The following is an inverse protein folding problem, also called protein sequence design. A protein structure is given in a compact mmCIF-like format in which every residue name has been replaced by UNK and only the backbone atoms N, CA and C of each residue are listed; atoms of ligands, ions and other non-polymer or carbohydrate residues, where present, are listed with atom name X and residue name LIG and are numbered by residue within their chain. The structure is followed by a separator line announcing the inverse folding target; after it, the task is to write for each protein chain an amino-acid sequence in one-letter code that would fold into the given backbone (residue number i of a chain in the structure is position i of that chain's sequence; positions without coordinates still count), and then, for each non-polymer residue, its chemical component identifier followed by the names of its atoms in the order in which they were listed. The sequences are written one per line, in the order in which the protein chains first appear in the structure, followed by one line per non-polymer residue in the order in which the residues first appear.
data_IF_017245486090
#
_entry.id   IF_017245486090
#
_cell.length_a   1.000
_cell.length_b   1.000
_cell.length_c   1.000
_cell.angle_alpha   90.00
_cell.angle_beta   90.00
_cell.angle_gamma   90.00
#
_symmetry.space_group_name_H-M   'P 1'
#
loop_
_entity.id
_entity.type
_entity.pdbx_description
1 polymer ?
#
# COMPACT_ATOMS: atom_id res chain seq x y z
N UNK A 1 -22.94 30.27 -1.65
CA UNK A 1 -21.78 30.17 -0.83
C UNK A 1 -22.51 28.89 -0.33
N UNK A 2 -21.71 27.78 -1.02
CA UNK A 2 -21.51 26.41 -0.29
C UNK A 2 -20.58 25.96 0.36
N UNK A 3 -20.73 25.87 1.94
CA UNK A 3 -19.99 25.75 2.82
C UNK A 3 -19.01 24.26 2.26
N UNK A 4 -18.10 24.93 2.21
CA UNK A 4 -16.76 23.88 2.52
C UNK A 4 -17.11 22.69 3.21
N UNK A 5 -18.02 21.88 2.87
CA UNK A 5 -17.89 20.96 4.53
C UNK A 5 -16.65 20.28 4.37
N UNK A 6 -16.08 20.46 5.38
CA UNK A 6 -14.80 19.82 5.67
C UNK A 6 -14.80 18.09 5.31
N UNK A 7 -13.90 17.94 4.51
CA UNK A 7 -13.56 16.43 4.34
C UNK A 7 -13.14 15.58 5.26
N UNK A 8 -13.35 14.56 5.72
CA UNK A 8 -13.32 13.72 6.84
C UNK A 8 -11.87 13.81 6.20
N UNK A 9 -11.12 13.22 7.27
CA UNK A 9 -9.97 13.22 7.36
C UNK A 9 -9.30 11.29 6.71
N UNK A 10 -8.42 12.05 5.53
CA UNK A 10 -7.94 10.80 4.81
C UNK A 10 -7.18 9.98 5.22
N UNK A 11 -6.79 9.83 6.32
CA UNK A 11 -5.58 9.27 7.10
C UNK A 11 -5.76 7.97 8.10
N UNK A 12 -5.04 7.01 7.25
CA UNK A 12 -5.51 5.65 7.15
C UNK A 12 -4.02 5.10 8.38
N UNK A 13 -4.30 4.51 9.14
CA UNK A 13 -3.30 3.84 9.97
C UNK A 13 -3.98 2.34 10.15
N UNK A 14 -3.45 1.23 9.31
CA UNK A 14 -3.27 -0.37 8.80
C UNK A 14 -2.33 -0.58 9.14
N UNK A 15 -2.21 -1.81 9.86
CA UNK A 15 -1.31 -2.91 10.13
C UNK A 15 -2.67 -4.30 9.56
N UNK A 16 -1.43 -5.10 9.07
CA UNK A 16 -1.73 -6.51 8.37
C UNK A 16 -0.46 -7.52 9.22
N UNK A 17 -1.41 -8.32 9.95
CA UNK A 17 -0.21 -9.64 10.04
C UNK A 17 -0.45 -10.71 9.59
N UNK A 18 1.26 -10.62 8.60
CA UNK A 18 1.48 -11.93 7.53
C UNK A 18 1.28 -13.23 8.25
N UNK A 19 1.76 -13.26 9.54
CA UNK A 19 2.03 -14.87 9.88
C UNK A 19 0.71 -15.46 10.17
N UNK A 20 0.99 -16.54 9.86
CA UNK A 20 -0.63 -17.48 9.79
C UNK A 20 -1.29 -17.29 8.63
N UNK A 21 -1.55 -16.18 7.83
CA UNK A 21 -1.77 -15.93 6.23
C UNK A 21 -1.45 -16.78 5.81
N UNK A 22 -2.59 -17.74 5.43
CA UNK A 22 -2.94 -19.18 4.81
C UNK A 22 -4.18 -19.03 3.53
N UNK A 23 -3.65 -17.80 2.47
CA UNK A 23 -4.59 -18.06 1.47
C UNK A 23 -4.35 -19.50 0.67
N UNK A 24 -5.58 -19.85 0.04
CA UNK A 24 -5.85 -20.95 -0.62
C UNK A 24 -5.08 -20.58 -2.05
N UNK A 25 -4.80 -21.19 -3.21
CA UNK A 25 -4.10 -20.79 -4.26
C UNK A 25 -4.85 -20.36 -5.30
N UNK A 26 -6.40 -20.33 -4.95
CA UNK A 26 -7.10 -19.49 -5.81
C UNK A 26 -7.24 -18.43 -5.30
N UNK A 27 -7.34 -17.87 -3.86
CA UNK A 27 -7.33 -16.60 -3.25
C UNK A 27 -5.89 -16.33 -3.35
N UNK A 28 -4.95 -16.91 -3.53
CA UNK A 28 -3.40 -16.00 -3.76
C UNK A 28 -3.70 -15.94 -5.28
N UNK A 29 -4.17 -16.74 -6.49
CA UNK A 29 -3.68 -15.98 -7.41
C UNK A 29 -4.85 -15.16 -7.88
N UNK A 30 -6.22 -14.90 -7.47
CA UNK A 30 -7.23 -14.08 -7.39
C UNK A 30 -5.80 -12.61 -6.84
N UNK A 31 -5.57 -12.39 -5.29
CA UNK A 31 -4.72 -11.48 -5.52
C UNK A 31 -3.95 -10.85 -6.59
N UNK A 32 -3.47 -11.68 -6.99
CA UNK A 32 -1.76 -11.14 -7.78
C UNK A 32 -2.88 -10.37 -9.00
N UNK A 33 -3.82 -11.03 -9.20
CA UNK A 33 -4.55 -10.03 -10.56
C UNK A 33 -5.23 -8.74 -10.01
N UNK A 34 -5.02 -8.65 -8.49
CA UNK A 34 -5.63 -7.55 -7.97
C UNK A 34 -4.59 -6.58 -8.20
N UNK A 35 -2.69 -7.07 -8.51
CA UNK A 35 -1.99 -6.19 -8.53
C UNK A 35 -1.42 -5.29 -9.73
N UNK A 36 -0.97 -4.46 -9.77
CA UNK A 36 -0.02 -3.74 -10.81
C UNK A 36 0.94 -4.93 -11.23
N UNK A 37 0.56 -5.26 -12.75
CA UNK A 37 1.61 -6.42 -13.62
C UNK A 37 3.08 -5.98 -13.22
N UNK A 38 3.45 -4.69 -13.25
CA UNK A 38 4.91 -4.15 -13.22
C UNK A 38 5.81 -4.42 -11.40
N UNK A 39 4.13 -5.07 -10.50
CA UNK A 39 5.11 -4.70 -9.49
C UNK A 39 5.31 -6.56 -9.47
N UNK A 40 4.34 -7.52 -10.06
CA UNK A 40 4.72 -8.88 -10.35
C UNK A 40 6.52 -9.32 -10.44
N UNK A 41 7.03 -9.01 -11.49
CA UNK A 41 8.73 -8.72 -11.41
C UNK A 41 9.22 -8.93 -10.34
N UNK A 42 8.83 -8.10 -9.78
CA UNK A 42 9.05 -7.55 -8.02
C UNK A 42 9.16 -8.32 -6.68
N UNK A 43 7.99 -9.02 -7.36
CA UNK A 43 7.29 -9.82 -6.24
C UNK A 43 7.82 -10.97 -6.50
N UNK A 44 8.76 -10.98 -7.41
CA UNK A 44 9.03 -12.75 -7.86
C UNK A 44 10.23 -13.07 -7.93
N UNK A 45 10.90 -11.85 -7.74
CA UNK A 45 12.32 -11.84 -7.03
C UNK A 45 12.57 -11.95 -5.68
N UNK A 46 11.88 -12.17 -4.64
CA UNK A 46 11.96 -12.31 -3.31
C UNK A 46 11.47 -13.54 -2.99
N UNK A 47 13.17 -13.74 -2.29
CA UNK A 47 13.29 -15.40 -2.09
C UNK A 47 12.52 -16.18 -1.11
N UNK A 48 12.27 -15.38 0.27
CA UNK A 48 11.42 -15.80 1.44
C UNK A 48 10.16 -15.71 1.14
N UNK A 49 9.22 -16.33 1.80
CA UNK A 49 7.97 -16.74 1.56
C UNK A 49 7.33 -15.55 2.15
N UNK A 50 7.64 -15.17 3.34
CA UNK A 50 7.64 -13.82 4.20
C UNK A 50 7.59 -12.54 3.27
N UNK A 51 8.46 -12.62 2.67
CA UNK A 51 8.64 -11.11 2.09
C UNK A 51 8.16 -11.20 1.04
N UNK A 52 7.63 -12.29 0.23
CA UNK A 52 6.43 -12.76 -1.14
C UNK A 52 4.95 -12.26 -0.42
N UNK A 53 4.94 -12.68 0.82
CA UNK A 53 3.67 -12.41 1.31
C UNK A 53 3.67 -10.95 1.91
N UNK A 54 4.59 -10.27 2.57
CA UNK A 54 4.49 -9.39 2.66
C UNK A 54 4.12 -8.24 1.37
N UNK A 55 4.63 -8.37 0.09
CA UNK A 55 5.46 -7.70 -0.85
C UNK A 55 3.77 -7.60 -1.17
N UNK A 56 2.75 -8.96 -1.30
CA UNK A 56 1.26 -8.87 -1.74
C UNK A 56 0.54 -8.12 -0.89
N UNK A 57 0.15 -8.44 0.16
CA UNK A 57 -0.09 -7.81 1.65
C UNK A 57 0.18 -6.42 1.10
N UNK A 58 1.23 -5.43 1.08
CA UNK A 58 1.23 -4.53 0.84
C UNK A 58 0.88 -3.87 -0.22
N UNK A 59 1.07 -4.53 -1.21
CA UNK A 59 0.70 -3.94 -2.48
C UNK A 59 -0.47 -3.74 -3.17
N UNK A 60 -1.84 -4.67 -2.32
CA UNK A 60 -3.25 -4.63 -1.89
C UNK A 60 -3.55 -3.43 -0.94
N UNK A 61 -2.47 -3.48 -0.07
CA UNK A 61 -2.89 -2.29 1.24
C UNK A 61 -2.63 -0.94 0.24
N UNK A 62 -1.90 -0.55 -0.32
CA UNK A 62 -1.50 0.24 -1.08
C UNK A 62 -2.58 0.87 -2.06
N UNK A 63 -3.36 -0.21 -2.80
CA UNK A 63 -4.49 0.05 -3.65
C UNK A 63 -5.55 0.29 -2.75
N UNK A 64 -5.91 -0.52 -2.05
CA UNK A 64 -6.80 -0.02 -1.39
C UNK A 64 -6.87 0.91 -0.33
N UNK A 65 -6.18 1.48 0.13
CA UNK A 65 -5.65 2.97 0.79
C UNK A 65 -6.09 3.90 -0.32
N UNK A 66 -5.24 3.97 -1.48
CA UNK A 66 -5.65 4.98 -2.75
C UNK A 66 -6.76 4.87 -2.69
N UNK A 67 -7.47 3.37 -3.12
CA UNK A 67 -9.58 4.07 -3.20
C UNK A 67 -10.18 4.80 -2.43
N UNK A 68 -9.81 4.20 -0.99
CA UNK A 68 -10.61 4.68 0.16
C UNK A 68 -10.26 6.25 -0.03
N UNK A 69 -8.99 6.64 0.16
CA UNK A 69 -8.58 7.76 0.07
C UNK A 69 -9.38 8.94 -0.75
N UNK A 70 -8.72 8.48 -2.22
CA UNK A 70 -9.17 8.95 -3.43
C UNK A 70 -10.40 9.00 -4.10
N UNK A 71 -11.29 7.79 -3.49
CA UNK A 71 -12.54 7.69 -4.47
C UNK A 71 -11.78 7.67 -5.87
N UNK A 72 -10.66 6.61 -6.31
CA UNK A 72 -10.71 6.35 -7.85
C UNK A 72 -10.85 4.41 -7.52
N UNK A 73 -11.50 4.05 -8.70
CA UNK A 73 -11.75 2.95 -8.92
C UNK A 73 -10.54 2.07 -8.96
N UNK A 74 -10.73 1.16 -8.82
CA UNK A 74 -9.06 -0.33 -8.26
C UNK A 74 -8.55 0.05 -9.80
N UNK A 75 -9.13 -0.04 -10.94
CA UNK A 75 -8.39 0.33 -12.04
C UNK A 75 -7.96 1.20 -13.30
N UNK A 76 -8.15 2.16 -11.97
CA UNK A 76 -7.55 4.04 -12.44
C UNK A 76 -6.33 3.56 -11.45
N UNK A 77 -6.12 2.88 -10.48
CA UNK A 77 -5.12 3.14 -9.90
C UNK A 77 -3.70 3.18 -10.54
N UNK A 78 -2.87 3.79 -10.67
CA UNK A 78 -1.14 3.31 -11.11
C UNK A 78 -0.43 4.02 -10.66
N UNK A 79 -0.09 3.11 -10.00
CA UNK A 79 1.65 3.04 -9.26
C UNK A 79 2.67 3.90 -9.83
N UNK A 80 3.53 4.51 -9.58
CA UNK A 80 4.60 5.23 -10.24
C UNK A 80 6.04 4.75 -9.05
N UNK A 81 7.53 4.58 -9.33
CA UNK A 81 8.34 4.39 -8.47
C UNK A 81 9.34 5.86 -8.64
N UNK A 82 9.83 6.32 -7.58
CA UNK A 82 10.44 7.24 -7.37
C UNK A 82 12.28 6.64 -7.72
N UNK A 83 13.31 7.45 -8.47
CA UNK A 83 14.70 6.59 -8.35
C UNK A 83 14.87 5.89 -7.28
N UNK A 84 14.49 6.08 -5.85
CA UNK A 84 15.22 5.52 -5.06
C UNK A 84 13.90 4.24 -4.52
N UNK A 85 13.19 4.08 -5.64
CA UNK A 85 11.89 2.33 -5.61
C UNK A 85 10.68 2.72 -4.49
N UNK A 86 10.90 3.95 -3.92
CA UNK A 86 9.47 4.45 -3.28
C UNK A 86 8.46 4.22 -4.04
N UNK A 87 7.49 3.44 -3.63
CA UNK A 87 6.09 3.78 -4.41
C UNK A 87 5.20 5.15 -4.37
N UNK A 88 4.74 5.83 -5.80
CA UNK A 88 3.90 7.08 -5.22
C UNK A 88 2.65 6.69 -6.26
N UNK A 89 1.86 7.81 -6.28
CA UNK A 89 0.52 7.88 -7.05
C UNK A 89 1.22 8.32 -8.16
N UNK A 90 0.74 7.47 -9.50
CA UNK A 90 0.82 8.07 -10.73
C UNK A 90 0.99 10.18 -10.70
N UNK A 91 1.62 10.83 -11.19
CA UNK A 91 1.87 12.25 -11.14
C UNK A 91 0.37 13.28 -12.20
N UNK A 92 -0.03 11.86 -13.19
CA UNK A 92 -0.48 12.48 -13.95
C UNK A 92 -2.12 12.47 -12.85
N UNK A 93 -1.98 11.58 -12.33
CA UNK A 93 -3.62 11.80 -11.59
C UNK A 93 -3.63 12.90 -10.77
N UNK A 94 -4.24 13.86 -10.76
CA UNK A 94 -4.82 15.19 -9.94
C UNK A 94 -5.69 14.95 -9.14
N UNK A 95 -5.52 15.29 -8.05
CA UNK A 95 -6.37 15.14 -7.04
C UNK A 95 -6.14 16.87 -6.16
N UNK A 96 -7.95 16.61 -5.81
CA UNK A 96 -8.08 18.60 -5.37
C UNK A 96 -7.17 18.95 -3.94
N UNK A 97 -6.15 17.65 -3.84
CA UNK A 97 -5.71 17.95 -2.12
C UNK A 97 -4.33 16.89 -2.15
N UNK A 98 -3.34 17.20 -1.23
CA UNK A 98 -2.06 16.37 -1.33
C UNK A 98 -2.42 15.17 -1.31
N UNK A 99 -1.48 14.02 -1.43
CA UNK A 99 -1.79 12.91 -1.17
C UNK A 99 -0.41 11.92 -0.85
N UNK A 100 -0.25 11.95 0.28
CA UNK A 100 0.91 10.79 0.37
C UNK A 100 0.74 9.52 1.30
N UNK A 101 1.10 8.47 0.89
CA UNK A 101 1.32 7.03 1.80
C UNK A 101 2.70 6.63 1.95
N UNK A 102 2.79 5.85 2.90
CA UNK A 102 3.97 4.95 3.26
C UNK A 102 3.87 3.79 3.65
N UNK A 103 4.73 2.63 3.35
CA UNK A 103 4.25 1.47 3.66
C UNK A 103 5.64 0.71 3.98
N UNK A 104 5.63 -0.12 5.48
CA UNK A 104 7.08 -0.42 5.86
C UNK A 104 6.38 -2.35 6.12
N UNK A 105 7.29 -2.81 6.60
CA UNK A 105 7.34 -4.42 6.62
C UNK A 105 8.25 -4.77 7.58
N UNK A 106 8.49 -5.56 8.87
CA UNK A 106 9.26 -6.19 9.32
C UNK A 106 8.69 -7.28 10.41
N UNK A 107 9.54 -8.42 10.42
CA UNK A 107 8.41 -9.63 11.21
C UNK A 107 7.30 -10.06 10.92
N UNK A 108 6.11 -9.74 11.19
CA UNK A 108 5.29 -10.53 10.86
C UNK A 108 3.51 -9.66 11.01
N UNK A 109 4.64 -8.32 10.35
CA UNK A 109 3.46 -6.87 10.16
C UNK A 109 3.91 -6.33 8.71
N UNK A 110 2.85 -5.89 7.99
CA UNK A 110 3.05 -4.90 6.96
C UNK A 110 2.15 -3.81 7.41
N UNK A 111 2.70 -2.19 7.46
CA UNK A 111 1.78 -1.49 8.23
C UNK A 111 1.88 -0.14 6.70
N UNK A 112 0.49 0.60 6.88
CA UNK A 112 0.63 1.62 6.16
C UNK A 112 0.50 3.20 6.98
N UNK A 113 0.56 4.14 6.66
CA UNK A 113 0.04 5.11 6.78
C UNK A 113 -0.15 6.05 5.32
N UNK A 114 -1.24 6.63 5.71
CA UNK A 114 -1.79 8.13 4.61
C UNK A 114 -1.43 8.90 5.21
N UNK A 115 -1.48 10.31 4.35
CA UNK A 115 -1.65 11.91 4.69
C UNK A 115 -2.71 12.49 3.44
N UNK A 116 -2.77 13.49 3.80
CA UNK A 116 -3.94 14.35 2.97
C UNK A 116 -3.72 15.97 2.74
N UNK A 117 -2.59 16.19 3.84
CA UNK A 117 -2.23 17.17 3.90
C UNK A 117 -0.13 17.86 4.03
N UNK A 118 0.07 16.64 4.25
CA UNK A 118 1.73 16.38 4.32
C UNK A 118 1.84 15.09 3.99
N UNK A 119 3.66 15.08 3.81
CA UNK A 119 3.94 13.96 3.45
C UNK A 119 4.15 12.78 4.82
N UNK A 120 3.90 11.61 4.66
CA UNK A 120 3.99 10.68 5.88
C UNK A 120 5.22 9.77 5.56
N UNK A 121 5.80 9.25 6.41
CA UNK A 121 6.87 8.24 6.56
C UNK A 121 6.07 6.92 7.85
N UNK A 122 6.53 5.70 7.51
CA UNK A 122 6.12 5.33 8.79
C UNK A 122 7.26 3.92 8.68
N UNK A 123 7.10 3.40 10.28
CA UNK A 123 8.13 2.34 10.28
C UNK A 123 8.22 1.13 11.17
N UNK A 124 8.15 0.11 10.97
CA UNK A 124 7.94 -1.32 11.60
C UNK A 124 9.29 -1.56 12.28
N UNK A 125 9.55 -2.41 13.54
CA UNK A 125 10.57 -3.28 13.37
C UNK A 125 10.28 -4.42 14.42
N UNK A 126 10.86 -5.07 14.25
CA UNK A 126 10.57 -6.51 15.12
C UNK A 126 11.95 -6.63 16.19
N UNK A 127 11.41 -6.33 18.00
CA UNK A 127 12.67 -6.35 18.68
C UNK A 127 13.10 -8.09 18.23
N UNK A 128 14.29 -8.20 18.22
CA UNK A 128 14.77 -8.95 18.00
C UNK A 128 16.34 -9.03 19.18
N UNK A 129 16.02 -10.14 20.08
CA UNK A 129 17.24 -9.94 21.13
C UNK A 129 18.33 -10.99 20.98
N UNK A 130 20.04 -10.54 20.87
CA UNK A 130 21.20 -10.54 20.41
C UNK A 130 21.39 -12.43 20.58
#
# INVERSE_FOLDING_TARGET
IRSKLKMPCRCLRWAFRIVNWEPSGAEWAHMLRCLQLDDLPRIRRQVFREDIRAAVAGGLMMRKAISVCTGLAWDEIKLIRSSTGKPMLDESIKLDYQFSFNLSHHGDYVILATSSSSICGADVMKIEYP
#
